data_IF_680659338127
#
_entry.id   IF_680659338127
#
_cell.length_a   1.000
_cell.length_b   1.000
_cell.length_c   1.000
_cell.angle_alpha   90.00
_cell.angle_beta   90.00
_cell.angle_gamma   90.00
#
_symmetry.space_group_name_H-M   'P 1'
#
loop_
_entity.id
_entity.type
_entity.pdbx_description
1 polymer ?
#
# COMPACT_ATOMS: atom_id res chain seq x y z
N UNK A 1 12.39 8.95 25.68
CA UNK A 1 11.25 8.57 25.45
C UNK A 1 10.18 9.62 24.56
N UNK A 2 10.23 10.85 24.63
CA UNK A 2 9.29 11.72 24.33
C UNK A 2 9.73 11.68 22.45
N UNK A 3 11.13 11.50 22.21
CA UNK A 3 11.32 11.53 20.55
C UNK A 3 10.65 9.68 20.09
N UNK A 4 10.84 8.71 20.66
CA UNK A 4 10.28 7.53 20.58
C UNK A 4 8.71 7.36 20.03
N UNK A 5 8.19 8.54 20.50
CA UNK A 5 6.32 8.70 21.31
C UNK A 5 5.93 9.89 19.76
N UNK A 6 7.02 10.98 19.68
CA UNK A 6 6.72 11.67 18.36
C UNK A 6 6.78 11.02 16.80
N UNK A 7 8.14 9.86 16.74
CA UNK A 7 8.05 9.72 16.00
C UNK A 7 7.46 8.61 15.31
N UNK A 8 7.30 7.51 16.34
CA UNK A 8 6.10 6.52 16.24
C UNK A 8 4.40 6.75 15.67
N UNK A 9 4.03 8.06 16.38
CA UNK A 9 3.13 8.65 16.27
C UNK A 9 2.79 9.58 14.67
N UNK A 10 3.99 9.89 14.12
CA UNK A 10 3.88 10.32 13.18
C UNK A 10 4.21 9.79 11.84
N UNK A 11 4.72 8.01 11.84
CA UNK A 11 5.14 7.41 11.71
C UNK A 11 3.93 6.23 11.05
N UNK A 12 2.99 6.19 12.25
CA UNK A 12 1.87 5.12 12.13
C UNK A 12 0.77 5.85 11.28
N UNK A 13 0.65 7.36 11.93
CA UNK A 13 -0.63 8.30 10.93
C UNK A 13 -0.16 8.43 9.49
N UNK A 14 1.13 8.82 9.65
CA UNK A 14 1.46 9.24 8.23
C UNK A 14 1.39 8.14 7.03
N UNK A 15 1.57 6.17 7.64
CA UNK A 15 1.18 5.38 6.98
C UNK A 15 -0.41 5.23 6.43
N UNK A 16 -0.50 5.37 7.82
CA UNK A 16 -2.46 5.73 7.10
C UNK A 16 -2.84 5.92 6.65
N UNK A 17 -2.30 7.32 6.46
CA UNK A 17 -2.94 8.47 5.26
C UNK A 17 -2.18 7.91 3.79
N UNK A 18 -0.87 7.33 4.01
CA UNK A 18 -0.62 6.85 2.52
C UNK A 18 -1.44 5.78 2.32
N UNK A 19 -1.44 4.95 2.95
CA UNK A 19 -2.78 3.85 2.61
C UNK A 19 -3.82 4.09 2.47
N UNK A 20 -4.11 5.20 2.85
CA UNK A 20 -6.01 5.16 2.52
C UNK A 20 -5.85 6.14 0.90
N UNK A 21 -4.92 6.70 0.64
CA UNK A 21 -4.73 7.57 -0.59
C UNK A 21 -4.54 6.66 -1.84
N UNK A 22 -3.01 5.91 -1.28
CA UNK A 22 -2.64 4.66 -2.65
C UNK A 22 -3.88 3.61 -2.76
N UNK A 23 -4.79 3.53 -1.93
CA UNK A 23 -6.00 2.36 -2.04
C UNK A 23 -6.66 2.79 -2.83
N UNK A 24 -7.01 4.29 -3.19
CA UNK A 24 -8.21 4.99 -3.81
C UNK A 24 -7.42 5.35 -5.54
N UNK A 25 -6.42 5.57 -5.58
CA UNK A 25 -5.49 5.39 -6.78
C UNK A 25 -5.58 3.81 -7.45
N UNK A 26 -5.17 2.76 -6.36
CA UNK A 26 -5.13 1.61 -6.87
C UNK A 26 -6.35 0.83 -7.24
N UNK A 27 -7.57 1.20 -6.48
CA UNK A 27 -9.02 0.65 -6.96
C UNK A 27 -10.66 1.86 -7.77
N UNK A 28 -9.37 2.44 -7.93
CA UNK A 28 -10.46 3.62 -8.76
C UNK A 28 -11.66 4.19 -8.29
N UNK A 29 -12.60 4.83 -9.38
CA UNK A 29 -13.56 4.83 -8.74
C UNK A 29 -15.34 4.19 -8.63
N UNK A 30 -14.89 2.71 -9.85
CA UNK A 30 -15.90 1.89 -9.38
C UNK A 30 -15.51 0.74 -8.25
N UNK A 31 -16.69 0.75 -7.19
CA UNK A 31 -16.62 -0.20 -6.11
C UNK A 31 -15.47 0.06 -5.24
N UNK A 32 -15.22 1.48 -5.35
CA UNK A 32 -13.79 1.55 -4.38
C UNK A 32 -14.00 1.35 -2.90
N UNK A 33 -15.20 1.24 -2.49
CA UNK A 33 -15.70 1.28 -0.48
C UNK A 33 -15.45 -0.05 -0.21
N UNK A 34 -15.93 -1.60 -1.35
CA UNK A 34 -15.78 -2.84 -1.15
C UNK A 34 -14.84 -3.67 -1.43
N UNK A 35 -13.81 -2.49 -2.84
CA UNK A 35 -12.34 -3.01 -2.54
C UNK A 35 -11.39 -2.71 -1.31
N UNK A 36 -11.55 -1.48 -1.05
CA UNK A 36 -11.04 -0.84 -0.08
C UNK A 36 -11.32 -1.35 1.22
N UNK A 37 -12.27 -1.37 1.73
CA UNK A 37 -13.04 -2.47 2.97
C UNK A 37 -12.24 -3.94 2.86
N UNK A 38 -11.78 -4.77 1.99
CA UNK A 38 -11.52 -5.85 2.20
C UNK A 38 -9.89 -6.10 1.99
N UNK A 39 -9.24 -5.22 1.58
CA UNK A 39 -8.03 -4.76 1.56
C UNK A 39 -7.32 -4.40 2.40
N UNK A 40 -8.01 -3.75 3.62
CA UNK A 40 -7.58 -3.30 4.78
C UNK A 40 -8.00 -5.04 6.03
N UNK A 41 -9.35 -5.49 5.79
CA UNK A 41 -9.37 -6.36 6.50
C UNK A 41 -8.70 -7.66 6.35
N UNK A 42 -7.87 -7.79 4.64
CA UNK A 42 -7.02 -9.01 4.62
C UNK A 42 -5.85 -8.55 4.87
N UNK A 43 -5.35 -7.11 4.90
CA UNK A 43 -3.98 -6.77 5.15
C UNK A 43 -3.65 -6.96 6.74
N UNK A 44 -4.75 -6.54 7.27
CA UNK A 44 -4.65 -6.14 9.09
C UNK A 44 -4.91 -7.87 9.69
N UNK A 45 -5.79 -8.42 8.85
CA UNK A 45 -5.68 -9.77 9.49
C UNK A 45 -4.47 -10.25 9.21
N UNK A 46 -4.02 -10.67 8.37
CA UNK A 46 -2.34 -11.55 7.79
C UNK A 46 -1.05 -10.35 8.77
N UNK A 47 -1.51 -9.41 8.85
CA UNK A 47 -0.50 -8.57 9.69
C UNK A 47 -0.23 -8.66 11.04
N UNK A 48 -1.61 -8.68 11.54
CA UNK A 48 -1.89 -9.02 12.72
C UNK A 48 -1.83 -10.96 13.57
N UNK A 49 -2.21 -11.49 12.44
CA UNK A 49 -1.82 -13.14 12.42
C UNK A 49 -0.74 -13.72 12.36
N UNK A 50 0.63 -12.67 11.34
CA UNK A 50 1.67 -13.88 11.14
C UNK A 50 2.64 -12.84 12.00
N UNK A 51 2.26 -11.43 12.52
CA UNK A 51 3.56 -10.52 12.87
C UNK A 51 4.13 -11.09 14.14
N UNK A 52 3.01 -11.60 15.19
CA UNK A 52 3.67 -12.11 16.38
C UNK A 52 4.49 -14.17 16.91
N UNK A 53 3.88 -14.40 15.37
CA UNK A 53 4.49 -15.31 15.07
C UNK A 53 5.97 -15.42 14.58
N UNK A 54 6.09 -14.80 14.22
CA UNK A 54 7.12 -14.84 13.34
C UNK A 54 8.37 -14.24 14.51
N UNK A 55 7.73 -12.76 14.82
CA UNK A 55 8.54 -12.19 16.03
C UNK A 55 9.13 -13.01 16.82
N UNK A 56 7.96 -14.40 17.75
CA UNK A 56 8.31 -14.91 18.49
C UNK A 56 9.43 -16.29 18.05
N UNK A 57 9.49 -16.28 16.76
CA UNK A 57 10.48 -17.52 15.95
C UNK A 57 11.33 -16.91 16.14
N UNK A 58 11.93 -15.47 15.84
CA UNK A 58 12.98 -14.88 15.34
C UNK A 58 13.76 -14.73 16.88
N UNK A 59 12.80 -14.58 17.96
CA UNK A 59 13.08 -13.43 19.39
C UNK A 59 13.49 -15.28 19.82
N UNK A 60 12.83 -16.33 19.51
CA UNK A 60 13.53 -17.62 20.46
C UNK A 60 14.85 -18.40 19.37
N UNK A 61 15.09 -17.80 18.38
CA UNK A 61 16.53 -18.65 17.64
C UNK A 61 17.29 -17.69 18.00
N UNK A 62 17.52 -16.18 18.36
CA UNK A 62 18.48 -15.26 18.25
C UNK A 62 18.69 -14.71 20.00
N UNK A 63 20.01 -15.74 20.54
CA UNK A 63 20.58 -15.25 21.75
C UNK A 63 20.58 -13.46 21.84
N UNK A 64 19.57 -12.27 21.76
CA UNK A 64 19.70 -11.45 22.93
C UNK A 64 21.08 -10.57 22.24
N UNK A 65 20.34 -9.86 21.06
CA UNK A 65 21.00 -8.18 21.31
C UNK A 65 21.03 -7.76 19.73
N UNK A 66 21.26 -8.85 19.22
CA UNK A 66 21.12 -8.29 17.52
C UNK A 66 19.92 -8.61 16.86
N UNK A 67 18.83 -9.17 17.31
CA UNK A 67 17.81 -9.39 16.59
C UNK A 67 17.15 -8.14 15.70
N UNK A 68 16.87 -7.56 17.10
CA UNK A 68 15.88 -6.05 16.73
C UNK A 68 16.27 -5.65 15.41
N UNK A 69 17.72 -5.36 15.42
CA UNK A 69 18.29 -4.92 14.05
C UNK A 69 18.20 -5.82 12.46
N UNK A 70 18.08 -7.01 12.78
CA UNK A 70 17.92 -7.57 11.69
C UNK A 70 16.70 -8.00 11.01
N UNK A 71 15.66 -7.93 12.37
CA UNK A 71 14.22 -7.67 12.00
C UNK A 71 13.83 -6.37 11.26
N UNK A 72 13.93 -5.22 11.72
CA UNK A 72 13.84 -4.02 11.64
C UNK A 72 14.36 -3.60 9.73
N UNK A 73 15.76 -4.66 9.68
CA UNK A 73 16.32 -4.31 8.59
C UNK A 73 15.71 -4.74 7.36
N UNK A 74 14.91 -5.85 8.03
CA UNK A 74 14.19 -6.68 6.50
C UNK A 74 12.94 -6.46 6.54
N UNK A 75 12.26 -5.67 7.29
CA UNK A 75 11.07 -4.81 7.26
C UNK A 75 11.35 -3.78 6.35
N UNK A 76 11.69 -2.71 6.81
CA UNK A 76 12.82 -1.49 6.21
C UNK A 76 12.97 -1.67 4.61
N UNK A 77 13.66 -3.00 4.06
CA UNK A 77 13.85 -3.42 2.88
C UNK A 77 12.70 -4.00 2.54
N UNK A 78 12.09 -4.83 2.71
CA UNK A 78 11.14 -4.80 2.34
C UNK A 78 9.67 -3.80 1.52
N UNK A 79 9.47 -2.68 2.78
CA UNK A 79 8.91 -1.40 2.56
C UNK A 79 9.48 -0.06 1.21
N UNK A 80 10.98 -0.39 1.61
CA UNK A 80 11.66 0.14 -0.13
C UNK A 80 11.66 -0.23 -0.84
N UNK A 81 11.73 -1.63 -1.16
CA UNK A 81 11.04 -2.31 -2.43
C UNK A 81 9.96 -1.79 -3.13
N UNK A 82 8.91 -2.36 -2.03
CA UNK A 82 7.34 -1.99 -2.05
C UNK A 82 7.36 -0.53 -2.56
N UNK A 83 7.63 0.78 -2.09
CA UNK A 83 7.60 2.00 -2.37
C UNK A 83 8.27 2.20 -3.75
N UNK A 84 9.40 1.61 -4.29
CA UNK A 84 10.28 1.49 -5.70
C UNK A 84 9.13 0.80 -6.83
N UNK A 85 8.53 -0.16 -6.35
CA UNK A 85 8.07 -0.95 -7.36
C UNK A 85 6.72 -0.35 -6.90
N UNK A 86 5.98 0.58 -6.57
CA UNK A 86 4.74 1.26 -6.97
C UNK A 86 4.82 2.46 -7.81
N UNK A 87 5.02 2.67 -9.12
CA UNK A 87 5.37 3.94 -9.90
C UNK A 87 4.08 4.13 -10.52
N UNK A 88 2.99 3.54 -10.26
CA UNK A 88 1.92 3.27 -11.35
C UNK A 88 0.88 4.28 -10.42
N UNK A 89 0.89 4.68 -9.36
CA UNK A 89 0.11 5.16 -8.38
C UNK A 89 0.21 6.69 -8.43
N UNK A 90 1.19 7.41 -8.85
CA UNK A 90 1.53 8.57 -8.89
C UNK A 90 0.73 9.44 -10.15
N UNK A 91 0.24 10.31 -9.51
CA UNK A 91 -0.76 11.63 -10.37
C UNK A 91 -1.88 10.88 -10.99
N UNK A 92 -2.73 9.19 -10.54
CA UNK A 92 -4.20 9.36 -11.69
C UNK A 92 -5.34 10.18 -11.14
N UNK A 93 -5.92 10.47 -12.46
CA UNK A 93 -7.24 10.89 -12.38
C UNK A 93 -8.07 10.27 -11.66
N UNK A 94 -8.58 10.41 -10.83
CA UNK A 94 -9.54 9.89 -10.11
C UNK A 94 -11.04 9.89 -10.58
N UNK A 95 -11.30 11.09 -11.52
CA UNK A 95 -12.28 11.45 -11.86
C UNK A 95 -12.40 9.98 -13.04
N UNK A 96 -11.95 9.56 -13.91
CA UNK A 96 -11.80 8.82 -14.88
C UNK A 96 -12.13 7.20 -14.77
N UNK A 97 -13.29 7.02 -14.84
CA UNK A 97 -14.26 5.83 -14.64
C UNK A 97 -13.47 4.46 -15.17
N UNK A 98 -12.63 4.76 -16.28
CA UNK A 98 -12.18 3.87 -17.00
C UNK A 98 -10.66 3.76 -16.48
N UNK A 99 -9.93 4.28 -15.82
CA UNK A 99 -8.84 4.05 -15.46
C UNK A 99 -7.83 3.18 -14.30
N UNK A 100 -8.46 2.58 -13.88
CA UNK A 100 -8.33 1.43 -12.87
C UNK A 100 -8.36 0.29 -13.45
N UNK A 101 -7.12 0.20 -13.94
CA UNK A 101 -6.80 -1.34 -14.29
C UNK A 101 -7.84 -2.56 -15.15
N UNK A 102 -8.52 -1.66 -15.71
CA UNK A 102 -9.48 -2.88 -16.99
C UNK A 102 -8.53 -2.26 -17.86
N UNK A 103 -7.44 -3.05 -18.88
CA UNK A 103 -7.35 -2.55 -20.17
C UNK A 103 -8.04 -1.77 -20.94
N UNK A 104 -7.88 -0.72 -20.77
CA UNK A 104 -8.68 0.10 -22.08
C UNK A 104 -8.86 -0.06 -23.59
N UNK A 105 -9.92 -0.48 -24.01
CA UNK A 105 -9.98 -1.08 -24.94
C UNK A 105 -9.59 0.44 -25.88
N UNK A 106 -8.49 0.46 -26.75
CA UNK A 106 -8.47 1.19 -27.69
C UNK A 106 -8.92 2.44 -28.27
N UNK A 107 -9.36 3.69 -28.00
CA UNK A 107 -10.61 3.97 -28.28
C UNK A 107 -10.14 4.37 -30.21
N UNK A 108 -11.23 3.49 -30.66
CA UNK A 108 -11.15 4.14 -32.02
C UNK A 108 -11.28 5.87 -32.15
N UNK A 109 -10.40 6.04 -33.28
CA UNK A 109 -10.33 7.30 -33.54
C UNK A 109 -11.45 7.77 -34.54
N UNK A 110 -12.34 8.30 -34.15
CA UNK A 110 -13.56 8.75 -34.46
C UNK A 110 -12.55 9.98 -35.31
N UNK A 111 -12.89 9.54 -36.60
CA UNK A 111 -12.23 10.72 -37.16
C UNK A 111 -13.12 11.88 -37.67
N UNK A 112 -12.49 12.94 -37.18
CA UNK A 112 -13.51 14.29 -37.57
C UNK A 112 -13.99 14.78 -38.96
N UNK A 113 -14.77 14.37 -39.73
CA UNK A 113 -14.86 14.66 -40.64
C UNK A 113 -16.58 14.68 -41.12
N UNK A 114 -17.62 14.72 -40.55
CA UNK A 114 -18.99 14.32 -40.85
C UNK A 114 -20.11 15.23 -40.41
N UNK A 115 -19.78 16.59 -40.18
CA UNK A 115 -21.28 17.41 -40.03
C UNK A 115 -21.93 17.27 -41.44
N UNK A 116 -22.84 16.55 -41.78
CA UNK A 116 -24.09 17.13 -42.44
C UNK A 116 -25.10 15.87 -42.27
#
# INVERSE_FOLDING_TARGET
MASLIVIHNIAVLGLFALENITMAEMFGSRNRFTRMAISKEAGGLVAVGFGPVLAGIFLQYDRFMDADCDYAGVLFHYWLNSAILMPEVRDRDLSLLNDAADCAPKPKSVRSGQYI
#
